data_IF_014363735193
#
_entry.id   IF_014363735193
#
_cell.length_a   1.000
_cell.length_b   1.000
_cell.length_c   1.000
_cell.angle_alpha   90.00
_cell.angle_beta   90.00
_cell.angle_gamma   90.00
#
_symmetry.space_group_name_H-M   'P 1'
#
loop_
_entity.id
_entity.type
_entity.pdbx_description
1 polymer ?
#
# COMPACT_ATOMS: atom_id res chain seq x y z
N UNK A 1 -19.03 19.52 -13.64
CA UNK A 1 -18.32 18.54 -14.19
C UNK A 1 -17.22 18.36 -13.68
N UNK A 2 -16.79 17.27 -13.16
CA UNK A 2 -15.67 16.71 -12.31
C UNK A 2 -14.57 16.13 -13.36
N UNK A 3 -13.74 16.25 -13.75
CA UNK A 3 -12.62 14.88 -14.27
C UNK A 3 -12.09 13.90 -13.07
N UNK A 4 -12.96 12.73 -13.61
CA UNK A 4 -12.77 11.83 -12.59
C UNK A 4 -12.06 10.25 -12.95
N UNK A 5 -11.14 9.84 -12.42
CA UNK A 5 -10.01 8.66 -12.72
C UNK A 5 -10.34 7.55 -12.09
N UNK A 6 -10.55 6.79 -12.59
CA UNK A 6 -12.03 5.64 -11.76
C UNK A 6 -10.72 4.20 -12.15
N UNK A 7 -9.84 3.78 -10.88
CA UNK A 7 -9.31 2.63 -11.31
C UNK A 7 -9.94 0.99 -10.73
N UNK A 8 -10.00 0.06 -11.62
CA UNK A 8 -10.75 -0.90 -11.31
C UNK A 8 -9.81 -2.28 -10.75
N UNK A 9 -9.91 -2.76 -9.74
CA UNK A 9 -9.08 -3.90 -9.54
C UNK A 9 -9.31 -5.15 -10.33
N UNK A 10 -8.41 -6.19 -10.14
CA UNK A 10 -8.56 -7.58 -11.24
C UNK A 10 -10.09 -8.25 -11.12
N UNK A 11 -10.37 -8.47 -9.11
CA UNK A 11 -11.36 -8.82 -8.91
C UNK A 11 -13.14 -7.49 -9.24
N UNK A 12 -13.29 -6.82 -9.54
CA UNK A 12 -13.95 -5.88 -10.05
C UNK A 12 -14.16 -5.99 -11.50
N UNK A 13 -13.16 -6.76 -12.28
CA UNK A 13 -13.21 -6.97 -13.58
C UNK A 13 -13.38 -8.65 -14.53
N UNK A 14 -13.34 -8.85 -12.84
CA UNK A 14 -12.76 -10.56 -13.36
C UNK A 14 -13.68 -11.87 -13.99
N UNK A 15 -15.03 -11.09 -14.42
CA UNK A 15 -15.55 -11.69 -15.06
C UNK A 15 -16.78 -10.77 -16.02
N UNK A 16 -17.42 -11.48 -17.31
CA UNK A 16 -18.02 -10.50 -18.09
C UNK A 16 -18.63 -10.04 -17.23
N UNK A 17 -19.48 -10.21 -16.99
CA UNK A 17 -20.43 -10.26 -16.02
C UNK A 17 -20.57 -8.79 -14.64
N UNK A 18 -19.27 -9.10 -14.09
CA UNK A 18 -18.40 -7.84 -13.20
C UNK A 18 -18.12 -6.69 -13.84
N UNK A 19 -17.32 -6.86 -15.45
CA UNK A 19 -17.59 -5.98 -16.77
C UNK A 19 -18.63 -4.70 -17.05
N UNK A 20 -19.91 -6.22 -17.43
CA UNK A 20 -20.92 -5.58 -17.21
C UNK A 20 -21.60 -4.40 -16.71
N UNK A 21 -21.35 -4.92 -15.29
CA UNK A 21 -21.53 -3.59 -13.82
C UNK A 21 -20.95 -2.58 -13.63
N UNK A 22 -19.34 -2.91 -14.17
CA UNK A 22 -18.58 -1.43 -13.82
C UNK A 22 -19.12 -0.51 -15.03
N UNK A 23 -19.36 -1.25 -15.86
CA UNK A 23 -19.76 -0.42 -17.49
C UNK A 23 -21.10 0.32 -17.32
N UNK A 24 -22.19 -0.08 -16.19
CA UNK A 24 -23.00 0.38 -16.10
C UNK A 24 -22.78 1.46 -14.68
N UNK A 25 -22.08 1.18 -14.16
CA UNK A 25 -21.15 2.46 -12.65
C UNK A 25 -21.04 3.29 -13.60
N UNK A 26 -20.03 2.85 -14.82
CA UNK A 26 -19.45 4.30 -15.40
C UNK A 26 -20.01 5.07 -16.43
N UNK A 27 -21.09 4.46 -16.73
CA UNK A 27 -22.79 5.04 -17.21
C UNK A 27 -23.10 6.20 -16.71
N UNK A 28 -23.21 5.63 -15.14
CA UNK A 28 -23.70 6.47 -14.36
C UNK A 28 -23.29 8.08 -14.10
N UNK A 29 -22.20 7.84 -13.59
CA UNK A 29 -21.04 9.09 -13.42
C UNK A 29 -21.50 9.72 -14.98
N UNK A 30 -21.06 9.69 -16.01
CA UNK A 30 -21.06 10.03 -17.11
C UNK A 30 -22.51 10.85 -17.66
N UNK A 31 -23.34 10.52 -17.59
CA UNK A 31 -24.81 10.80 -17.26
C UNK A 31 -25.15 11.92 -15.64
N UNK A 32 -24.36 11.42 -14.92
CA UNK A 32 -24.36 13.00 -14.07
C UNK A 32 -23.47 14.01 -14.99
N UNK A 33 -23.20 14.00 -16.03
CA UNK A 33 -22.30 15.21 -16.15
C UNK A 33 -20.37 15.61 -15.96
N UNK A 34 -19.44 14.27 -15.81
CA UNK A 34 -18.51 14.38 -15.37
C UNK A 34 -18.09 13.74 -16.34
N UNK A 35 -16.54 13.77 -16.30
CA UNK A 35 -15.58 13.33 -17.34
C UNK A 35 -14.97 12.29 -17.15
N UNK A 36 -15.10 10.60 -17.42
CA UNK A 36 -14.37 9.59 -16.99
C UNK A 36 -13.46 9.22 -17.49
N UNK A 37 -11.89 9.10 -16.71
CA UNK A 37 -10.93 8.03 -17.79
C UNK A 37 -11.03 7.00 -16.73
N UNK A 38 -10.96 5.72 -17.08
CA UNK A 38 -11.17 4.32 -16.51
C UNK A 38 -9.85 3.84 -16.78
N UNK A 39 -9.23 3.06 -15.37
CA UNK A 39 -7.85 2.18 -15.75
C UNK A 39 -8.65 1.08 -15.04
N UNK A 40 -7.69 -0.06 -15.53
CA UNK A 40 -8.55 -1.34 -15.72
C UNK A 40 -7.34 -2.19 -15.36
N UNK A 41 -7.61 -3.40 -13.98
CA UNK A 41 -6.46 -4.41 -14.29
C UNK A 41 -6.95 -5.26 -15.18
N UNK A 42 -5.83 -6.34 -15.57
CA UNK A 42 -6.17 -7.70 -16.40
C UNK A 42 -7.30 -8.44 -14.96
N UNK A 43 -8.28 -9.40 -15.73
CA UNK A 43 -8.89 -9.84 -15.40
C UNK A 43 -8.47 -11.07 -14.22
N UNK A 44 -8.90 -11.24 -12.74
CA UNK A 44 -8.50 -11.91 -12.04
C UNK A 44 -7.81 -13.25 -12.28
N UNK A 45 -6.85 -13.52 -12.14
CA UNK A 45 -5.94 -14.38 -12.03
C UNK A 45 -5.17 -14.91 -13.73
N UNK A 46 -5.25 -13.83 -14.49
CA UNK A 46 -4.71 -13.81 -15.93
C UNK A 46 -3.39 -13.25 -15.42
N UNK A 47 -2.80 -12.59 -15.30
CA UNK A 47 -1.71 -11.76 -14.66
C UNK A 47 -0.70 -13.14 -13.78
N UNK A 48 -1.65 -13.68 -12.90
CA UNK A 48 -0.89 -14.88 -12.38
C UNK A 48 -0.62 -16.33 -13.57
N UNK A 49 -1.91 -16.38 -14.20
CA UNK A 49 -1.55 -17.28 -15.31
C UNK A 49 -0.50 -17.28 -16.44
N UNK A 50 -0.31 -16.13 -16.56
CA UNK A 50 0.96 -15.62 -17.83
C UNK A 50 2.29 -15.94 -17.09
N UNK A 51 2.37 -15.17 -15.54
CA UNK A 51 3.67 -15.73 -14.68
C UNK A 51 3.80 -16.89 -15.48
N UNK A 52 2.89 -17.61 -14.36
CA UNK A 52 3.15 -19.10 -14.31
C UNK A 52 3.61 -20.29 -16.09
N UNK A 53 2.73 -19.32 -17.15
CA UNK A 53 3.35 -20.03 -17.89
C UNK A 53 5.05 -19.79 -18.28
N UNK A 54 5.07 -18.46 -18.24
CA UNK A 54 6.60 -18.30 -18.70
C UNK A 54 7.70 -19.05 -17.47
N UNK A 55 7.01 -19.39 -16.12
CA UNK A 55 7.99 -20.28 -15.59
C UNK A 55 8.08 -21.77 -15.65
N UNK A 56 7.18 -21.72 -16.60
CA UNK A 56 7.31 -23.75 -17.19
C UNK A 56 8.07 -23.23 -18.20
N UNK A 57 8.32 -22.41 -18.99
CA UNK A 57 9.54 -22.40 -20.32
C UNK A 57 10.96 -21.80 -19.73
N UNK A 58 11.11 -21.26 -18.43
CA UNK A 58 12.16 -20.65 -18.17
C UNK A 58 12.10 -20.34 -16.82
N UNK A 59 13.04 -21.14 -15.63
CA UNK A 59 12.91 -20.40 -14.42
C UNK A 59 12.68 -19.20 -13.94
N UNK A 60 13.98 -18.45 -14.66
CA UNK A 60 14.07 -17.13 -14.36
C UNK A 60 13.42 -16.79 -15.90
N UNK A 61 12.77 -16.16 -15.84
CA UNK A 61 12.03 -15.83 -17.20
C UNK A 61 12.58 -14.37 -17.30
N UNK A 62 12.97 -14.24 -18.87
CA UNK A 62 14.03 -12.61 -19.42
C UNK A 62 12.53 -11.63 -19.22
N UNK A 63 13.41 -10.68 -18.08
CA UNK A 63 12.29 -9.78 -17.81
C UNK A 63 11.55 -9.00 -18.92
N UNK A 64 12.41 -8.16 -19.50
CA UNK A 64 11.65 -7.63 -21.02
C UNK A 64 10.80 -8.60 -21.45
N UNK A 65 10.60 -10.01 -22.02
CA UNK A 65 9.89 -10.72 -22.86
C UNK A 65 8.92 -11.06 -21.82
N UNK A 66 8.88 -10.80 -20.59
CA UNK A 66 8.14 -11.02 -19.19
C UNK A 66 7.02 -9.71 -19.45
N UNK A 67 7.55 -8.79 -19.93
CA UNK A 67 6.54 -7.36 -19.63
C UNK A 67 5.61 -7.60 -20.95
N UNK A 68 6.00 -7.70 -21.85
CA UNK A 68 5.71 -8.26 -23.28
C UNK A 68 4.37 -8.83 -22.54
N UNK A 69 4.51 -9.69 -22.57
CA UNK A 69 3.49 -11.06 -22.22
C UNK A 69 2.54 -10.39 -21.31
N UNK A 70 3.09 -10.37 -19.92
CA UNK A 70 2.16 -10.12 -19.23
C UNK A 70 1.39 -8.91 -19.12
N UNK A 71 1.74 -7.73 -19.91
CA UNK A 71 1.01 -6.87 -20.39
C UNK A 71 -0.31 -6.91 -20.67
N UNK A 72 -0.37 -8.16 -21.56
CA UNK A 72 -1.58 -8.49 -22.84
C UNK A 72 -2.55 -8.79 -21.83
N UNK A 73 -2.48 -9.24 -20.26
CA UNK A 73 -3.93 -9.12 -19.84
C UNK A 73 -4.78 -8.44 -19.61
N UNK A 74 -4.10 -6.71 -19.18
CA UNK A 74 -4.88 -5.51 -19.48
C UNK A 74 -5.36 -5.15 -20.81
N UNK A 75 -4.91 -5.62 -21.53
CA UNK A 75 -5.27 -5.52 -23.19
C UNK A 75 -6.36 -5.98 -23.82
N UNK A 76 -7.05 -7.15 -22.87
CA UNK A 76 -8.52 -7.41 -23.39
C UNK A 76 -9.29 -7.18 -22.58
N UNK A 77 -8.36 -6.90 -21.07
CA UNK A 77 -9.53 -6.38 -20.45
C UNK A 77 -10.22 -4.65 -20.64
N UNK A 78 -9.55 -3.67 -20.88
CA UNK A 78 -9.96 -2.50 -21.94
C UNK A 78 -10.92 -2.44 -22.82
N UNK A 79 -9.91 -3.41 -23.98
CA UNK A 79 -11.02 -3.83 -24.87
C UNK A 79 -13.25 -4.28 -24.70
N UNK A 80 -12.56 -5.46 -23.40
CA UNK A 80 -13.92 -5.86 -23.42
C UNK A 80 -14.52 -4.93 -22.71
N UNK A 81 -14.52 -3.53 -21.38
CA UNK A 81 -15.05 -2.91 -21.24
C UNK A 81 -15.22 -1.48 -22.19
N UNK A 82 -14.44 -1.21 -22.88
CA UNK A 82 -14.81 -0.37 -24.39
C UNK A 82 -16.04 -0.72 -24.93
N UNK A 83 -16.17 -2.03 -25.14
CA UNK A 83 -17.26 -2.85 -25.90
C UNK A 83 -18.20 -2.59 -25.04
N UNK A 84 -18.25 -3.15 -23.69
CA UNK A 84 -19.52 -2.61 -23.03
C UNK A 84 -20.24 -1.49 -22.72
N UNK A 85 -19.43 -0.57 -22.43
CA UNK A 85 -19.65 1.21 -22.32
C UNK A 85 -20.34 1.36 -24.19
N UNK A 86 -19.79 1.23 -25.17
CA UNK A 86 -20.29 1.32 -26.30
C UNK A 86 -21.58 0.30 -26.38
N UNK A 87 -22.17 -0.67 -26.15
CA UNK A 87 -22.77 -1.54 -26.15
C UNK A 87 -24.28 -0.92 -25.51
N UNK A 88 -23.90 0.17 -24.35
CA UNK A 88 -24.81 0.75 -23.43
C UNK A 88 -25.15 2.09 -24.32
N UNK A 89 -24.67 2.75 -25.04
CA UNK A 89 -24.77 3.89 -25.98
C UNK A 89 -23.55 4.92 -25.10
N UNK A 90 -22.70 4.71 -24.40
CA UNK A 90 -21.40 5.85 -24.07
C UNK A 90 -20.45 5.27 -25.34
N UNK A 91 -19.93 6.24 -25.76
CA UNK A 91 -18.81 6.63 -26.28
C UNK A 91 -17.68 6.12 -25.80
N UNK A 92 -17.06 5.05 -26.07
CA UNK A 92 -15.68 4.68 -25.51
C UNK A 92 -14.61 4.35 -25.92
N UNK A 93 -13.19 4.72 -25.86
CA UNK A 93 -12.10 4.73 -26.56
C UNK A 93 -11.04 3.63 -25.27
N UNK A 94 -10.55 2.39 -25.94
CA UNK A 94 -9.45 1.90 -25.41
C UNK A 94 -7.93 2.32 -25.76
N UNK A 95 -7.28 2.31 -24.60
CA UNK A 95 -6.09 2.81 -24.40
C UNK A 95 -4.77 1.96 -23.74
N UNK A 96 -3.53 1.27 -24.65
CA UNK A 96 -2.58 0.84 -24.13
C UNK A 96 -1.84 2.11 -23.83
N UNK A 97 -0.31 1.77 -22.49
CA UNK A 97 -0.09 2.57 -21.91
C UNK A 97 0.86 3.41 -23.10
N UNK A 98 1.84 2.46 -24.16
CA UNK A 98 2.18 2.97 -25.42
C UNK A 98 1.48 4.35 -25.78
N UNK A 99 -0.11 4.07 -26.30
CA UNK A 99 -1.02 4.76 -27.13
C UNK A 99 -1.00 6.14 -26.31
N UNK A 100 -0.99 6.15 -25.23
CA UNK A 100 -1.32 7.55 -24.05
C UNK A 100 0.43 7.72 -23.63
N UNK A 101 1.03 7.09 -24.12
CA UNK A 101 3.02 7.05 -23.77
C UNK A 101 3.00 7.62 -22.45
N UNK A 102 2.68 6.57 -21.59
CA UNK A 102 3.43 6.68 -20.25
C UNK A 102 4.67 5.71 -20.40
N UNK A 103 5.59 6.90 -20.37
CA UNK A 103 6.61 6.75 -20.25
C UNK A 103 7.88 6.34 -19.20
N UNK A 104 8.53 5.27 -19.20
CA UNK A 104 9.31 4.90 -18.03
C UNK A 104 10.59 4.67 -18.43
N UNK A 105 11.11 4.06 -17.26
CA UNK A 105 12.98 3.61 -17.18
C UNK A 105 12.46 2.37 -17.92
N UNK A 106 13.65 1.64 -18.49
CA UNK A 106 14.03 0.38 -18.77
C UNK A 106 14.16 -1.03 -17.42
N UNK A 107 13.41 -0.41 -16.36
CA UNK A 107 13.79 -1.75 -15.26
C UNK A 107 12.57 -2.20 -15.76
N UNK A 108 12.45 -3.17 -16.16
CA UNK A 108 11.32 -4.06 -16.59
C UNK A 108 11.04 -5.17 -15.26
N UNK A 109 9.74 -5.36 -15.11
CA UNK A 109 9.08 -6.02 -14.18
C UNK A 109 8.77 -4.96 -12.80
N UNK A 110 9.57 -3.58 -12.75
CA UNK A 110 9.50 -2.65 -12.10
C UNK A 110 9.26 -1.44 -12.50
N UNK A 111 8.93 -1.13 -13.41
CA UNK A 111 9.61 -0.11 -14.30
C UNK A 111 8.88 1.66 -12.97
N UNK A 112 9.52 2.82 -13.56
CA UNK A 112 9.39 3.55 -12.72
C UNK A 112 8.83 4.56 -14.20
N UNK A 113 7.24 5.55 -13.67
CA UNK A 113 6.76 6.41 -14.60
C UNK A 113 7.79 7.33 -14.54
N UNK A 114 8.53 7.98 -15.62
CA UNK A 114 9.13 9.56 -15.74
C UNK A 114 8.03 10.44 -16.45
N UNK A 115 6.77 10.07 -17.54
CA UNK A 115 6.61 11.09 -17.91
C UNK A 115 4.94 10.37 -18.69
N UNK A 116 4.18 11.43 -18.64
CA UNK A 116 2.76 10.55 -19.38
C UNK A 116 2.73 12.21 -20.03
N UNK A 117 2.14 11.92 -21.86
CA UNK A 117 1.63 12.76 -22.75
C UNK A 117 0.07 12.56 -22.57
N UNK A 118 -0.31 13.55 -21.66
CA UNK A 118 -2.04 13.51 -22.00
C UNK A 118 -3.14 13.84 -22.78
N UNK A 119 -2.48 14.47 -24.46
CA UNK A 119 -2.58 15.10 -24.77
C UNK A 119 -3.71 14.40 -25.81
N UNK A 120 -3.83 12.80 -25.98
CA UNK A 120 -4.66 12.54 -26.85
C UNK A 120 -5.73 12.27 -25.60
N UNK A 121 -5.50 11.81 -24.65
CA UNK A 121 -6.92 11.21 -23.78
C UNK A 121 -7.60 12.61 -23.45
N UNK A 122 -6.95 13.76 -23.11
CA UNK A 122 -7.93 14.98 -23.69
C UNK A 122 -8.53 15.34 -24.74
N UNK A 123 -8.31 15.16 -25.89
CA UNK A 123 -8.98 15.52 -26.82
C UNK A 123 -9.97 14.17 -27.05
N UNK A 124 -9.92 12.83 -26.58
CA UNK A 124 -10.76 12.32 -26.53
C UNK A 124 -11.90 12.70 -24.98
N UNK A 125 -11.64 13.21 -24.27
CA UNK A 125 -12.73 13.86 -22.93
C UNK A 125 -13.42 14.78 -23.45
N UNK A 126 -12.97 15.54 -24.09
CA UNK A 126 -13.27 16.77 -25.14
C UNK A 126 -14.53 16.03 -26.58
N UNK A 127 -14.10 15.37 -26.82
CA UNK A 127 -15.14 14.62 -27.76
C UNK A 127 -16.19 13.80 -27.45
N UNK A 128 -16.21 14.11 -26.08
CA UNK A 128 -17.59 13.59 -25.21
C UNK A 128 -17.08 12.19 -24.64
N UNK A 129 -16.21 11.29 -24.95
CA UNK A 129 -15.55 9.81 -24.63
C UNK A 129 -15.59 9.70 -23.75
N UNK A 130 -16.10 8.32 -23.13
CA UNK A 130 -14.68 7.48 -21.75
C UNK A 130 -13.69 6.88 -22.09
N UNK A 131 -12.35 7.44 -21.58
CA UNK A 131 -11.14 6.69 -22.09
C UNK A 131 -10.67 5.36 -21.06
N UNK A 132 -10.67 4.39 -21.74
CA UNK A 132 -10.49 3.23 -21.12
C UNK A 132 -8.87 3.16 -20.83
N UNK A 133 -8.02 3.18 -20.05
CA UNK A 133 -6.56 2.86 -20.11
C UNK A 133 -6.17 1.33 -19.34
N UNK A 134 -5.37 0.79 -20.29
CA UNK A 134 -4.30 -0.37 -19.64
C UNK A 134 -3.86 0.18 -18.17
N UNK A 135 -4.13 -0.21 -16.66
CA UNK A 135 -3.26 -0.24 -16.36
C UNK A 135 -1.70 -0.81 -16.45
N UNK A 136 -0.89 -0.89 -15.18
CA UNK A 136 0.44 -1.31 -14.73
C UNK A 136 1.06 -1.71 -15.97
N UNK A 137 1.09 -1.08 -17.26
CA UNK A 137 2.25 -0.76 -17.88
C UNK A 137 2.34 0.51 -19.36
N UNK A 138 3.54 0.64 -19.55
CA UNK A 138 4.06 1.79 -20.14
C UNK A 138 5.34 1.17 -20.99
N UNK A 139 5.97 2.27 -21.90
CA UNK A 139 6.82 1.88 -22.80
C UNK A 139 8.34 3.12 -22.11
N UNK A 140 9.41 2.35 -22.50
CA UNK A 140 10.55 2.79 -22.21
C UNK A 140 11.00 3.96 -23.70
N UNK A 141 12.01 4.86 -23.20
CA UNK A 141 12.33 5.42 -24.46
C UNK A 141 12.77 5.11 -25.92
N UNK A 142 13.24 3.39 -25.64
CA UNK A 142 12.52 2.48 -26.67
C UNK A 142 12.21 1.88 -27.61
N UNK A 143 10.93 2.17 -26.78
CA UNK A 143 9.77 1.75 -27.39
C UNK A 143 9.26 0.39 -27.42
N UNK A 144 10.14 -0.33 -25.91
CA UNK A 144 10.04 -1.39 -25.60
C UNK A 144 8.94 -1.18 -24.07
N UNK A 145 7.72 -2.50 -24.31
CA UNK A 145 6.96 -2.43 -23.31
C UNK A 145 7.61 -2.91 -22.38
N UNK A 146 6.95 -1.74 -20.90
CA UNK A 146 7.29 -2.17 -19.44
C UNK A 146 5.90 -2.60 -18.62
N UNK A 147 6.74 -3.37 -17.79
CA UNK A 147 5.67 -3.17 -16.51
C UNK A 147 5.96 -2.57 -14.99
N UNK A 148 5.27 -2.19 -14.70
CA UNK A 148 5.19 -1.14 -13.09
C UNK A 148 5.60 -1.94 -12.12
N UNK A 149 5.44 -3.13 -12.14
CA UNK A 149 5.04 -4.09 -10.81
C UNK A 149 3.82 -4.07 -10.36
N UNK A 150 4.48 -4.85 -8.76
CA UNK A 150 3.43 -4.97 -8.15
C UNK A 150 2.53 -3.54 -7.79
N UNK A 151 0.92 -3.42 -7.51
CA UNK A 151 0.32 -2.50 -7.58
C UNK A 151 0.36 -1.73 -8.81
N UNK A 152 0.67 -1.85 -9.92
CA UNK A 152 1.24 -0.91 -11.10
C UNK A 152 -0.22 -0.26 -11.75
N UNK A 153 -1.47 -0.92 -11.58
CA UNK A 153 -2.54 -0.13 -12.26
C UNK A 153 -2.98 0.86 -10.85
N UNK A 154 -2.79 0.48 -9.91
CA UNK A 154 -3.14 1.93 -9.29
C UNK A 154 -2.48 2.62 -9.08
N UNK A 155 -0.75 2.85 -9.37
CA UNK A 155 -0.05 3.57 -9.85
C UNK A 155 0.31 4.46 -11.26
N UNK A 156 -0.97 3.35 -11.97
CA UNK A 156 -1.49 4.17 -13.26
C UNK A 156 -2.56 5.17 -13.25
N UNK A 157 -3.45 4.88 -12.60
CA UNK A 157 -4.96 5.64 -12.30
C UNK A 157 -4.29 6.84 -11.58
N UNK A 158 -3.37 6.85 -10.41
CA UNK A 158 -2.99 8.50 -9.61
C UNK A 158 -1.93 8.58 -10.79
N UNK A 159 -0.90 8.10 -11.48
CA UNK A 159 -0.38 8.97 -12.39
C UNK A 159 -1.12 9.99 -13.30
N UNK A 160 -2.36 9.05 -14.22
CA UNK A 160 -3.10 9.70 -15.41
C UNK A 160 -3.98 10.80 -14.62
N UNK A 161 -4.63 11.00 -13.00
CA UNK A 161 -4.98 11.93 -12.52
C UNK A 161 -4.16 13.19 -12.43
N UNK A 162 -3.05 12.70 -11.67
CA UNK A 162 -1.68 13.82 -11.64
C UNK A 162 -1.62 14.52 -13.17
N UNK A 163 -1.50 13.79 -14.24
CA UNK A 163 -0.55 14.44 -15.28
C UNK A 163 -2.42 14.93 -15.96
N UNK A 164 -3.25 14.55 -15.62
CA UNK A 164 -5.11 15.05 -16.58
C UNK A 164 -4.83 16.27 -15.70
N UNK A 165 -4.89 16.68 -14.33
CA UNK A 165 -5.33 17.06 -13.03
C UNK A 165 -7.00 17.24 -12.71
N UNK A 166 -6.96 16.35 -12.31
CA UNK A 166 -8.09 15.37 -12.00
C UNK A 166 -8.71 15.58 -10.50
N UNK A 167 -9.36 16.05 -10.85
CA UNK A 167 -10.51 16.38 -8.85
C UNK A 167 -9.97 15.25 -7.72
N UNK A 168 -10.39 14.00 -8.70
CA UNK A 168 -10.40 12.68 -7.64
C UNK A 168 -9.62 11.52 -8.23
N UNK A 169 -9.52 10.80 -7.97
CA UNK A 169 -8.68 8.83 -8.14
C UNK A 169 -9.04 8.56 -7.61
N UNK A 170 -10.56 7.86 -8.12
CA UNK A 170 -11.51 6.05 -7.34
C UNK A 170 -10.83 5.33 -7.36
N UNK A 171 -10.09 4.43 -6.48
CA UNK A 171 -9.78 3.13 -6.11
C UNK A 171 -11.09 2.10 -6.12
N UNK A 172 -11.54 1.06 -6.75
CA UNK A 172 -12.42 0.49 -6.92
C UNK A 172 -11.57 -0.60 -6.19
N UNK A 173 -12.49 -1.66 -5.54
CA UNK A 173 -11.68 -2.50 -4.86
C UNK A 173 -12.48 -3.53 -4.00
N UNK A 174 -12.20 -4.76 -3.64
CA UNK A 174 -12.86 -5.77 -3.04
C UNK A 174 -13.49 -5.10 -1.44
N UNK A 175 -12.70 -4.15 -0.58
CA UNK A 175 -13.46 -3.57 0.29
C UNK A 175 -14.18 -2.20 0.25
N UNK A 176 -14.73 -1.46 1.13
CA UNK A 176 -15.32 -0.52 0.76
C UNK A 176 -14.68 0.81 1.52
N UNK A 177 -13.71 0.51 2.26
CA UNK A 177 -12.82 1.92 2.65
C UNK A 177 -11.38 1.43 2.83
N UNK A 178 -10.90 2.21 4.69
CA UNK A 178 -9.89 2.43 4.68
C UNK A 178 -10.39 2.15 6.46
N UNK A 179 -10.28 1.14 6.97
CA UNK A 179 -10.71 0.90 8.68
C UNK A 179 -9.81 1.49 9.13
N UNK A 180 -10.54 2.12 10.79
CA UNK A 180 -9.75 1.74 12.11
C UNK A 180 -8.66 1.05 12.21
N UNK A 181 -9.06 -0.36 12.22
CA UNK A 181 -8.38 -1.52 12.05
C UNK A 181 -8.69 -2.57 10.83
N UNK A 182 -8.45 -3.74 11.19
CA UNK A 182 -8.49 -5.01 10.09
C UNK A 182 -9.75 -5.41 10.62
N UNK A 183 -10.90 -5.44 10.33
CA UNK A 183 -12.45 -5.82 10.81
C UNK A 183 -12.64 -7.53 11.00
N UNK A 184 -11.46 -8.14 10.18
CA UNK A 184 -11.56 -9.34 10.81
C UNK A 184 -11.19 -9.71 12.46
N UNK A 185 -9.83 -8.83 12.96
CA UNK A 185 -9.60 -8.72 14.21
C UNK A 185 -10.20 -8.16 15.00
N UNK A 186 -10.92 -6.81 15.05
CA UNK A 186 -11.90 -6.27 15.22
C UNK A 186 -13.23 -6.10 15.01
N UNK A 187 -14.22 -6.95 14.76
CA UNK A 187 -15.64 -6.89 14.70
C UNK A 187 -16.32 -5.47 14.79
N UNK A 188 -16.00 -4.83 15.41
CA UNK A 188 -16.10 -3.41 15.72
C UNK A 188 -15.66 -1.77 14.96
N UNK A 189 -14.64 -2.53 14.06
CA UNK A 189 -13.59 -1.39 13.22
C UNK A 189 -15.05 -0.61 12.37
N UNK A 190 -14.49 0.73 12.53
CA UNK A 190 -14.77 1.91 11.43
C UNK A 190 -14.45 2.01 10.39
N UNK A 191 -14.98 2.09 9.04
CA UNK A 191 -14.48 2.97 7.91
C UNK A 191 -14.06 3.99 8.35
N UNK A 192 -13.02 4.75 7.88
CA UNK A 192 -12.64 6.24 8.16
C UNK A 192 -13.30 7.01 7.16
N UNK A 193 -14.03 8.27 7.45
CA UNK A 193 -14.81 9.13 5.81
C UNK A 193 -13.44 9.78 5.68
N UNK A 194 -12.29 10.14 5.94
CA UNK A 194 -11.33 10.65 5.48
C UNK A 194 -9.95 10.75 6.34
N UNK A 195 -8.77 10.47 5.88
CA UNK A 195 -7.33 10.39 6.47
C UNK A 195 -6.52 11.05 5.24
N UNK A 196 -5.24 11.38 5.77
CA UNK A 196 -4.21 11.83 5.23
C UNK A 196 -2.82 10.78 4.47
N UNK A 197 -2.21 11.23 3.30
CA UNK A 197 -1.63 10.81 3.10
C UNK A 197 -0.28 9.67 3.81
N UNK A 198 -0.03 10.82 4.87
CA UNK A 198 1.34 10.49 5.65
C UNK A 198 0.39 9.25 6.41
N UNK A 199 -0.69 9.22 7.44
CA UNK A 199 -1.46 8.41 8.30
C UNK A 199 -1.51 6.89 7.07
N UNK A 200 -2.20 7.42 6.07
CA UNK A 200 -2.32 6.06 4.87
C UNK A 200 -0.82 5.07 4.61
N UNK A 201 -0.01 5.94 4.58
CA UNK A 201 1.47 5.22 4.42
C UNK A 201 2.07 4.22 5.59
N UNK A 202 2.11 5.07 6.85
CA UNK A 202 2.43 4.75 7.62
C UNK A 202 1.11 3.45 8.03
N UNK A 203 -0.08 3.50 7.83
CA UNK A 203 -0.74 2.13 7.94
C UNK A 203 -0.71 0.84 6.91
N UNK A 204 -0.23 1.37 5.85
CA UNK A 204 0.03 0.51 4.64
C UNK A 204 1.38 -0.41 4.82
N UNK A 205 2.93 0.64 5.21
CA UNK A 205 3.63 -0.17 5.80
C UNK A 205 3.52 -1.03 6.93
N UNK A 206 2.50 -0.91 7.78
CA UNK A 206 2.33 -1.77 8.99
C UNK A 206 1.30 -2.78 8.47
N UNK A 207 1.08 -3.71 7.28
CA UNK A 207 0.14 -4.17 6.98
C UNK A 207 -1.25 -4.16 6.71
N UNK A 208 -1.52 -2.92 6.68
CA UNK A 208 -2.73 -2.23 5.73
C UNK A 208 -3.11 -2.99 4.09
N UNK A 209 -3.09 -3.81 3.65
CA UNK A 209 -3.16 -4.83 2.26
C UNK A 209 -3.99 -4.05 0.94
N UNK A 210 -4.86 -2.66 1.82
CA UNK A 210 -5.96 -2.05 1.01
C UNK A 210 -5.39 -1.21 -0.47
N UNK A 211 -4.09 -0.67 -0.02
CA UNK A 211 -3.65 0.22 -0.77
C UNK A 211 -2.26 -0.42 -1.39
N UNK A 212 -1.67 0.09 -2.56
CA UNK A 212 -0.32 -0.19 -2.61
C UNK A 212 0.54 1.23 -2.40
N UNK A 213 1.45 0.93 -1.52
CA UNK A 213 2.00 2.47 -1.03
C UNK A 213 2.53 3.28 -2.30
N UNK A 214 2.93 3.04 -3.16
CA UNK A 214 3.46 3.30 -3.75
C UNK A 214 3.06 4.45 -5.06
N UNK A 215 1.40 3.82 -5.42
CA UNK A 215 0.40 4.39 -5.44
C UNK A 215 0.05 5.85 -4.75
N UNK A 216 0.45 5.34 -3.22
CA UNK A 216 -0.25 6.93 -2.22
C UNK A 216 0.71 7.55 -1.91
N UNK A 217 2.11 7.39 -2.38
CA UNK A 217 3.45 8.11 -2.35
C UNK A 217 3.21 8.84 -3.75
N UNK A 218 2.73 8.35 -4.54
CA UNK A 218 2.56 9.13 -5.96
C UNK A 218 1.41 10.21 -5.52
N UNK A 219 0.15 9.74 -4.94
CA UNK A 219 -1.03 10.54 -4.78
C UNK A 219 -0.77 11.81 -4.11
N UNK A 220 0.28 11.74 -3.12
CA UNK A 220 0.93 12.65 -2.06
C UNK A 220 2.06 13.45 -2.72
N UNK A 221 2.66 13.58 -3.52
CA UNK A 221 4.04 14.02 -3.66
C UNK A 221 2.97 14.74 -5.41
N UNK A 222 2.01 14.39 -6.34
CA UNK A 222 0.95 15.37 -6.45
C UNK A 222 0.19 15.67 -6.17
N UNK A 223 -0.39 15.79 -5.45
CA UNK A 223 -1.96 16.30 -3.87
C UNK A 223 -3.11 15.79 -4.64
N UNK A 224 -2.58 14.73 -5.57
CA UNK A 224 -4.16 14.05 -6.08
C UNK A 224 -4.78 13.93 -4.95
N UNK A 225 -6.08 13.71 -4.84
CA UNK A 225 -7.24 13.61 -3.98
C UNK A 225 -7.75 11.82 -4.03
N UNK A 226 -7.15 10.84 -3.34
CA UNK A 226 -7.95 9.14 -3.65
C UNK A 226 -8.86 9.38 -2.92
N UNK A 227 -9.56 8.32 -3.26
CA UNK A 227 -11.07 7.47 -3.00
C UNK A 227 -10.94 5.85 -2.90
N UNK A 228 -10.70 5.36 -1.60
CA UNK A 228 -10.93 3.80 -1.96
C UNK A 228 -12.78 3.68 -1.90
N UNK A 229 -12.97 2.75 -2.41
CA UNK A 229 -14.31 2.50 -2.59
C UNK A 229 -14.66 1.06 -3.29
N UNK A 230 -16.06 0.22 -2.60
CA UNK A 230 -16.05 -1.02 -3.33
C UNK A 230 -16.51 -0.90 -4.73
N UNK A 231 -16.48 -1.95 -5.11
CA UNK A 231 -17.03 -1.68 -6.92
C UNK A 231 -18.00 -2.01 -6.93
N UNK A 232 -18.80 -3.10 -5.93
CA UNK A 232 -20.14 -3.15 -6.12
C UNK A 232 -21.14 -2.70 -4.64
N UNK A 233 -20.85 -2.04 -3.91
CA UNK A 233 -21.54 -1.17 -2.67
C UNK A 233 -21.01 0.09 -3.36
N UNK A 234 -22.55 0.65 -2.88
CA UNK A 234 -22.17 1.95 -2.82
C UNK A 234 -21.71 2.64 -1.45
N UNK A 235 -21.15 3.51 -1.04
CA UNK A 235 -20.88 4.24 -0.16
C UNK A 235 -20.04 5.67 -0.49
N UNK A 236 -19.65 6.49 0.31
CA UNK A 236 -19.08 7.04 0.29
C UNK A 236 -17.35 6.73 0.47
N UNK A 237 -16.84 5.83 0.84
CA UNK A 237 -15.50 5.32 0.74
C UNK A 237 -15.11 6.18 2.31
N UNK A 238 -13.14 5.98 2.04
CA UNK A 238 -12.64 6.65 2.22
C UNK A 238 -11.74 7.47 1.94
N UNK A 239 -12.05 8.91 1.71
CA UNK A 239 -11.42 9.99 0.97
C UNK A 239 -9.67 10.11 1.57
N UNK A 240 -8.75 9.91 1.08
CA UNK A 240 -7.28 9.98 1.27
C UNK A 240 -6.96 11.19 0.44
N UNK A 241 -6.23 12.64 1.23
CA UNK A 241 -5.77 13.58 0.58
C UNK A 241 -4.94 14.50 1.81
N UNK A 242 -4.59 15.29 1.54
CA UNK A 242 -4.08 16.15 1.77
C UNK A 242 -4.58 17.01 3.32
N UNK A 243 -4.02 17.22 4.27
CA UNK A 243 -4.11 18.26 5.51
C UNK A 243 -5.18 19.30 5.12
N UNK A 244 -6.74 19.24 4.89
CA UNK A 244 -7.33 20.52 4.25
C UNK A 244 -7.96 21.43 5.26
N UNK A 245 -8.09 20.68 6.46
CA UNK A 245 -8.75 21.72 7.84
C UNK A 245 -8.33 21.38 9.18
N UNK A 246 -7.83 22.68 9.44
CA UNK A 246 -7.67 22.83 10.69
C UNK A 246 -9.04 22.39 11.96
N UNK A 247 -8.42 20.79 12.36
CA UNK A 247 -9.49 20.18 13.30
C UNK A 247 -8.46 20.66 14.17
N UNK A 248 -9.28 21.37 15.15
CA UNK A 248 -8.69 22.16 16.71
C UNK A 248 -7.81 21.01 17.30
N UNK A 249 -6.53 21.00 17.81
CA UNK A 249 -6.29 20.78 18.97
C UNK A 249 -6.37 19.55 19.37
N UNK A 250 -7.05 18.17 18.90
CA UNK A 250 -6.89 16.74 19.56
C UNK A 250 -6.48 15.96 19.03
N UNK A 251 -4.96 15.13 19.27
CA UNK A 251 -4.53 13.75 18.76
C UNK A 251 -5.76 12.84 18.40
N UNK A 252 -6.51 12.58 17.19
CA UNK A 252 -6.69 11.69 16.30
C UNK A 252 -6.03 10.83 15.77
N UNK A 253 -6.12 9.27 16.56
CA UNK A 253 -5.72 8.14 16.67
C UNK A 253 -6.34 7.77 15.14
N UNK A 254 -6.00 7.85 14.01
CA UNK A 254 -6.79 6.83 12.87
C UNK A 254 -7.23 5.74 12.57
N UNK A 255 -5.86 5.47 13.66
CA UNK A 255 -5.92 4.07 13.22
C UNK A 255 -4.92 3.10 14.09
N UNK A 256 -5.34 1.60 13.70
CA UNK A 256 -4.29 0.67 14.88
C UNK A 256 -4.21 -0.35 13.63
N UNK A 257 -2.79 -0.20 13.11
CA UNK A 257 -2.11 -1.46 12.08
C UNK A 257 -0.94 -2.22 12.77
N UNK A 258 -1.12 -4.15 12.25
CA UNK A 258 -0.05 -4.50 12.98
C UNK A 258 0.58 -5.55 11.72
N UNK A 259 1.81 -6.15 12.57
CA UNK A 259 2.16 -7.31 11.44
C UNK A 259 2.67 -8.53 12.15
N UNK A 260 2.11 -9.55 11.65
CA UNK A 260 2.34 -10.86 12.03
C UNK A 260 4.02 -11.02 11.86
N UNK A 261 4.13 -11.42 10.30
CA UNK A 261 5.35 -11.67 9.87
C UNK A 261 6.96 -10.89 10.27
N UNK A 262 6.45 -10.86 11.18
CA UNK A 262 7.81 -10.13 11.96
C UNK A 262 8.75 -11.08 12.46
N UNK A 263 10.36 -10.71 12.41
CA UNK A 263 10.95 -11.56 12.77
C UNK A 263 12.15 -10.85 14.31
N UNK A 264 12.85 -10.67 15.13
CA UNK A 264 13.46 -9.78 15.58
C UNK A 264 14.89 -10.40 15.77
N UNK A 265 15.83 -9.62 15.79
CA UNK A 265 17.48 -10.17 15.82
C UNK A 265 17.69 -9.23 16.40
N UNK A 266 18.84 -9.47 17.56
CA UNK A 266 19.64 -8.46 18.58
C UNK A 266 20.95 -8.90 18.68
N UNK A 267 21.95 -8.23 18.22
CA UNK A 267 23.19 -8.15 18.10
C UNK A 267 23.38 -7.26 19.93
N UNK A 268 24.00 -8.10 20.56
CA UNK A 268 24.97 -7.50 22.08
C UNK A 268 26.32 -7.32 22.47
N UNK A 269 26.38 -6.29 23.11
CA UNK A 269 27.53 -6.15 23.19
C UNK A 269 28.53 -5.77 22.52
N UNK A 270 28.24 -5.08 21.11
CA UNK A 270 29.07 -4.72 20.45
C UNK A 270 29.08 -2.96 20.28
N UNK A 271 30.72 -2.70 20.12
CA UNK A 271 31.51 -1.68 20.76
C UNK A 271 30.78 -0.35 20.09
N UNK A 272 30.84 0.88 21.03
CA UNK A 272 29.97 1.74 20.46
C UNK A 272 30.81 2.80 20.12
N UNK A 273 30.96 2.62 18.91
CA UNK A 273 31.98 3.74 17.88
C UNK A 273 31.67 3.55 16.32
N UNK A 274 31.09 5.42 16.24
CA UNK A 274 31.20 5.44 15.30
C UNK A 274 31.20 4.28 13.51
N UNK A 275 30.15 4.23 13.03
CA UNK A 275 30.22 3.15 12.01
C UNK A 275 29.95 1.78 12.32
N UNK A 276 29.32 1.29 13.35
CA UNK A 276 28.88 -0.03 14.21
C UNK A 276 27.92 -0.18 13.30
N UNK A 277 27.06 0.64 12.96
CA UNK A 277 25.19 0.47 13.17
C UNK A 277 25.46 0.02 11.17
N UNK A 278 26.05 0.47 10.33
CA UNK A 278 26.71 0.52 8.95
C UNK A 278 27.80 -0.98 9.03
N UNK A 279 28.33 -1.18 9.78
CA UNK A 279 28.98 -2.39 9.58
C UNK A 279 27.71 -3.73 10.17
N UNK A 280 27.03 -3.26 10.68
CA UNK A 280 25.65 -4.32 10.78
C UNK A 280 24.61 -4.40 10.09
N UNK A 281 24.24 -3.49 9.74
CA UNK A 281 23.26 -3.37 8.08
C UNK A 281 23.37 -3.57 6.76
N UNK A 282 25.33 -2.78 6.50
CA UNK A 282 25.42 -2.96 5.45
C UNK A 282 25.80 -4.17 4.93
N UNK A 283 26.12 -5.28 5.57
CA UNK A 283 25.82 -6.66 5.10
C UNK A 283 24.63 -7.54 5.01
N UNK A 284 23.95 -6.89 5.81
CA UNK A 284 22.08 -7.46 5.36
C UNK A 284 21.49 -6.66 4.86
N UNK A 285 21.81 -5.37 4.30
CA UNK A 285 21.32 -5.06 3.44
C UNK A 285 21.76 -5.29 1.88
N UNK A 286 23.23 -5.34 1.53
CA UNK A 286 23.69 -6.05 0.60
C UNK A 286 23.43 -7.77 0.25
N UNK A 287 22.72 -8.65 1.20
CA UNK A 287 22.43 -9.83 1.23
C UNK A 287 20.53 -9.33 0.69
N UNK A 288 20.63 -8.05 0.46
CA UNK A 288 18.76 -7.59 -0.25
C UNK A 288 17.58 -8.59 1.07
N UNK A 289 18.30 -8.30 2.46
CA UNK A 289 17.23 -8.31 3.59
C UNK A 289 16.72 -6.78 3.67
N UNK A 290 15.64 -7.34 3.64
CA UNK A 290 13.97 -5.57 4.23
C UNK A 290 14.48 -5.42 5.51
N UNK A 291 14.54 -4.47 6.44
CA UNK A 291 14.91 -3.92 7.56
C UNK A 291 13.68 -3.07 7.88
N UNK A 292 12.72 -3.43 8.69
CA UNK A 292 11.80 -2.69 9.20
C UNK A 292 12.12 -1.64 10.61
N UNK A 293 11.93 -2.05 11.33
CA UNK A 293 12.41 -1.48 12.73
C UNK A 293 13.94 -1.41 12.83
N UNK A 294 14.68 -0.77 13.84
CA UNK A 294 15.55 -0.16 14.29
C UNK A 294 16.20 0.30 15.36
N UNK A 295 16.10 -0.27 16.64
CA UNK A 295 16.57 0.10 17.97
C UNK A 295 17.67 -0.08 18.72
N UNK A 296 18.44 0.45 18.49
CA UNK A 296 19.81 0.89 19.63
C UNK A 296 19.81 1.43 20.65
N UNK A 297 20.40 0.63 21.54
CA UNK A 297 20.36 1.08 23.12
C UNK A 297 21.59 0.67 23.69
N UNK A 298 21.95 2.09 23.79
CA UNK A 298 23.19 2.18 24.58
C UNK A 298 23.61 1.82 25.99
N UNK A 299 24.98 1.02 25.94
CA UNK A 299 24.66 0.66 27.28
C UNK A 299 25.87 0.84 28.74
N UNK A 300 26.18 0.65 29.55
CA UNK A 300 27.25 1.68 30.36
C UNK A 300 28.69 1.02 30.72
N UNK A 301 28.97 0.24 29.30
CA UNK A 301 30.20 -0.60 29.18
C UNK A 301 30.90 -0.01 27.92
N UNK A 302 30.30 1.40 27.84
CA UNK A 302 30.97 1.33 25.95
C UNK A 302 30.74 0.31 24.64
N UNK A 303 29.71 -0.55 25.46
CA UNK A 303 29.17 -1.44 24.18
C UNK A 303 27.52 -0.43 23.70
N UNK A 304 27.12 -1.20 22.81
CA UNK A 304 25.32 -0.68 22.80
C UNK A 304 24.63 -2.44 22.06
N UNK A 305 23.61 -2.67 22.69
CA UNK A 305 22.99 -3.62 22.12
C UNK A 305 22.02 -3.02 20.59
N UNK A 306 21.97 -4.04 19.52
CA UNK A 306 21.09 -3.27 18.48
C UNK A 306 20.72 -4.35 18.21
N UNK A 307 19.14 -3.72 18.00
CA UNK A 307 18.37 -4.67 17.34
C UNK A 307 17.43 -4.09 16.45
N UNK A 308 17.28 -5.50 15.28
CA UNK A 308 16.11 -4.51 14.29
C UNK A 308 15.40 -6.05 14.25
N UNK A 309 14.43 -5.63 13.15
CA UNK A 309 12.97 -6.78 12.55
C UNK A 309 13.53 -6.50 11.58
N UNK A 310 13.10 -7.78 10.83
CA UNK A 310 12.64 -8.18 9.37
C UNK A 310 11.77 -9.23 9.60
N UNK A 311 11.32 -9.50 7.47
CA UNK A 311 10.49 -10.39 7.27
C UNK A 311 10.11 -12.01 8.00
N UNK A 312 9.38 -12.61 8.26
CA UNK A 312 9.35 -13.96 9.02
C UNK A 312 10.58 -14.64 7.99
N UNK A 313 10.22 -14.64 6.83
CA UNK A 313 11.17 -15.52 5.76
C UNK A 313 12.59 -15.23 5.87
N UNK A 314 12.96 -13.84 6.29
CA UNK A 314 14.13 -13.58 5.42
C UNK A 314 14.99 -14.31 7.15
N UNK A 315 14.44 -14.22 8.16
CA UNK A 315 15.01 -14.14 9.25
C UNK A 315 16.04 -15.37 9.59
N UNK A 316 16.11 -16.58 8.68
CA UNK A 316 17.16 -17.64 9.00
C UNK A 316 18.50 -16.97 8.16
N UNK A 317 18.28 -16.07 7.14
CA UNK A 317 19.68 -15.74 6.04
C UNK A 317 19.83 -14.31 6.72
N UNK A 318 18.96 -13.72 7.73
CA UNK A 318 19.01 -12.40 8.48
C UNK A 318 20.73 -12.85 9.75
N UNK A 319 19.94 -13.82 10.29
CA UNK A 319 20.81 -14.30 11.58
C UNK A 319 21.83 -14.95 10.97
N UNK A 320 22.09 -15.62 10.02
CA UNK A 320 23.18 -16.23 9.45
C UNK A 320 24.39 -15.15 9.17
N UNK A 321 23.89 -13.97 8.80
CA UNK A 321 24.52 -12.60 8.25
C UNK A 321 25.09 -12.28 9.31
N UNK A 322 24.28 -12.25 10.44
CA UNK A 322 24.54 -11.56 11.97
C UNK A 322 25.66 -11.86 12.54
N UNK A 323 25.67 -13.44 12.75
CA UNK A 323 26.60 -14.16 13.31
C UNK A 323 27.74 -14.16 12.90
N UNK A 324 28.16 -13.75 11.61
CA UNK A 324 29.36 -13.15 11.13
C UNK A 324 29.52 -12.04 11.68
N UNK A 325 28.88 -11.19 11.20
CA UNK A 325 29.58 -10.03 12.22
C UNK A 325 29.73 -10.05 13.18
N UNK A 326 29.25 -10.61 14.41
CA UNK A 326 29.05 -10.78 15.50
C UNK A 326 30.55 -11.26 15.92
N UNK A 327 31.22 -12.31 15.31
CA UNK A 327 32.17 -12.65 15.68
C UNK A 327 33.35 -12.06 14.73
N UNK A 328 33.53 -11.14 14.15
CA UNK A 328 34.16 -9.88 13.59
C UNK A 328 34.29 -8.96 14.57
N UNK A 329 32.96 -8.70 14.97
CA UNK A 329 32.90 -7.37 15.83
C UNK A 329 33.60 -7.91 17.38
N UNK A 330 33.29 -8.80 17.80
CA UNK A 330 33.84 -9.77 19.37
C UNK A 330 32.67 -9.02 19.93
N UNK A 331 31.19 -9.27 19.30
CA UNK A 331 30.15 -8.94 20.03
C UNK A 331 29.47 -10.14 21.17
N UNK A 332 29.02 -10.08 21.97
CA UNK A 332 28.54 -10.98 22.78
C UNK A 332 27.97 -12.11 22.55
N UNK A 333 26.99 -11.98 21.72
CA UNK A 333 25.59 -12.73 21.85
C UNK A 333 25.04 -12.11 20.19
N UNK A 334 24.61 -13.17 19.27
CA UNK A 334 22.94 -13.03 18.63
C UNK A 334 21.87 -13.59 19.11
N UNK A 335 20.84 -12.78 19.45
CA UNK A 335 19.07 -13.42 19.68
C UNK A 335 18.45 -13.38 18.68
N UNK A 336 17.80 -14.14 18.00
CA UNK A 336 16.87 -13.65 17.12
C UNK A 336 15.62 -14.59 18.07
N UNK A 337 14.32 -13.96 17.59
CA UNK A 337 12.85 -14.50 18.11
C UNK A 337 11.83 -14.21 16.95
N UNK A 338 11.37 -15.13 16.55
CA UNK A 338 10.12 -15.02 15.42
C UNK A 338 9.11 -15.02 16.26
N UNK A 339 8.96 -15.48 17.32
CA UNK A 339 7.00 -15.41 18.26
C UNK A 339 7.15 -13.89 18.60
N UNK A 340 6.97 -13.09 17.48
CA UNK A 340 6.74 -11.60 17.79
C UNK A 340 5.74 -10.89 16.97
N UNK A 341 4.90 -10.18 17.67
CA UNK A 341 4.13 -9.50 16.81
C UNK A 341 4.79 -7.62 16.72
N UNK A 342 4.39 -6.98 15.70
CA UNK A 342 4.07 -5.44 15.60
C UNK A 342 2.86 -5.05 15.74
N UNK A 343 2.83 -4.54 16.55
CA UNK A 343 1.23 -3.33 16.92
C UNK A 343 1.55 -1.93 17.34
N UNK A 344 1.11 -1.23 16.22
CA UNK A 344 1.35 0.16 16.11
C UNK A 344 -0.51 1.14 15.84
N UNK A 345 -0.02 2.43 16.50
CA UNK A 345 -0.47 3.31 16.55
C UNK A 345 -0.69 4.20 15.59
N UNK A 346 -1.47 4.95 14.83
CA UNK A 346 -1.22 6.23 13.77
C UNK A 346 -2.13 6.60 13.74
N UNK A 347 -1.68 8.11 13.59
CA UNK A 347 -2.83 9.54 13.74
C UNK A 347 -2.13 11.00 13.53
N UNK A 348 -2.45 11.78 12.87
CA UNK A 348 -2.12 12.86 13.02
C UNK A 348 -2.20 13.74 14.00
N UNK A 349 -0.81 14.91 14.52
CA UNK A 349 -1.34 15.78 16.00
C UNK A 349 -0.67 14.66 17.15
N UNK A 350 -0.17 13.07 16.87
CA UNK A 350 0.54 12.66 18.04
C UNK A 350 1.60 13.47 18.55
N UNK A 351 2.44 13.83 17.85
CA UNK A 351 3.76 14.74 18.59
C UNK A 351 3.39 16.04 19.89
N UNK A 352 2.44 16.71 19.12
CA UNK A 352 1.88 17.48 19.68
C UNK A 352 1.02 17.39 21.14
N UNK A 353 1.03 16.13 21.83
CA UNK A 353 0.08 15.85 22.44
C UNK A 353 0.83 14.77 23.34
N UNK A 354 0.73 15.58 24.30
CA UNK A 354 1.56 14.83 25.52
C UNK A 354 0.22 13.56 26.03
N UNK A 355 0.57 12.10 26.26
CA UNK A 355 -0.21 11.09 26.76
C UNK A 355 -0.48 9.99 26.01
N UNK A 356 -0.67 9.89 24.98
CA UNK A 356 -0.56 9.19 23.85
C UNK A 356 -0.20 8.05 23.80
N UNK A 357 1.14 7.91 24.05
CA UNK A 357 2.12 6.41 24.20
C UNK A 357 1.68 5.80 25.79
N UNK A 358 1.35 7.08 26.87
CA UNK A 358 0.82 6.35 27.97
C UNK A 358 -0.01 5.96 27.91
N UNK A 359 -1.11 6.35 27.45
CA UNK A 359 -2.52 5.56 27.52
C UNK A 359 -2.34 4.25 26.34
N UNK A 360 -1.61 4.21 25.16
CA UNK A 360 -1.61 2.83 24.68
C UNK A 360 -0.55 1.80 25.87
N UNK A 361 0.44 2.77 26.57
CA UNK A 361 1.01 1.67 27.45
C UNK A 361 0.38 0.89 28.57
N UNK A 362 -0.69 1.87 29.18
CA UNK A 362 -1.34 1.47 29.95
C UNK A 362 -2.48 0.38 29.49
N UNK A 363 -2.84 0.62 28.38
CA UNK A 363 -4.10 -0.18 27.99
C UNK A 363 -3.58 -1.47 27.75
N UNK A 364 -2.04 -1.48 26.75
CA UNK A 364 -1.36 -3.11 26.90
C UNK A 364 -0.93 -3.67 28.73
N UNK A 365 -0.55 -2.94 29.64
CA UNK A 365 -0.46 -3.04 30.72
C UNK A 365 -1.68 -3.68 31.86
N UNK A 366 -2.98 -3.32 31.38
CA UNK A 366 -3.98 -3.76 31.80
C UNK A 366 -4.43 -5.20 31.63
N UNK A 367 -3.94 -5.61 30.29
CA UNK A 367 -4.26 -6.73 29.71
C UNK A 367 -2.98 -7.77 29.97
N UNK A 368 -1.96 -7.07 30.99
CA UNK A 368 -1.13 -7.93 31.14
C UNK A 368 0.18 -8.01 29.99
N UNK A 369 0.37 -7.60 28.95
CA UNK A 369 0.73 -7.96 27.88
C UNK A 369 2.04 -7.06 27.98
N UNK A 370 3.14 -7.64 27.89
CA UNK A 370 4.71 -6.60 28.13
C UNK A 370 4.94 -6.35 26.73
N UNK A 371 5.48 -5.18 26.30
CA UNK A 371 6.41 -4.20 25.60
C UNK A 371 7.87 -5.27 25.76
N UNK A 372 8.09 -5.51 24.55
CA UNK A 372 9.91 -6.16 23.95
C UNK A 372 10.28 -5.26 23.50
N UNK A 373 9.77 -3.95 22.74
CA UNK A 373 10.47 -2.80 21.86
C UNK A 373 9.89 -1.90 21.59
N UNK A 374 10.03 -0.44 21.61
CA UNK A 374 9.09 0.51 21.10
C UNK A 374 10.00 1.66 19.96
N UNK A 375 9.60 2.04 19.38
CA UNK A 375 9.67 2.96 18.24
C UNK A 375 8.47 3.88 17.62
N UNK A 376 8.57 5.03 17.75
CA UNK A 376 8.04 6.38 17.56
C UNK A 376 8.48 7.10 16.20
N UNK A 377 7.51 7.54 15.67
CA UNK A 377 7.81 8.25 14.75
C UNK A 377 6.63 9.59 15.04
N UNK A 378 6.50 10.62 14.11
CA UNK A 378 5.63 11.93 14.46
C UNK A 378 4.49 11.85 14.42
N UNK A 379 3.81 10.73 14.10
CA UNK A 379 2.47 10.19 13.64
C UNK A 379 2.74 8.85 13.99
N UNK A 380 3.45 8.33 14.65
CA UNK A 380 3.47 6.84 15.08
C UNK A 380 3.77 6.46 16.12
N UNK A 381 3.04 5.01 16.78
CA UNK A 381 4.09 4.81 17.83
C UNK A 381 3.65 2.91 17.85
N UNK A 382 4.92 2.47 17.31
CA UNK A 382 5.19 0.75 17.30
C UNK A 382 5.54 0.30 18.54
N UNK A 383 4.82 -0.87 18.88
CA UNK A 383 5.39 -2.01 19.80
C UNK A 383 5.49 -3.21 19.40
N UNK A 384 6.88 -3.84 19.97
CA UNK A 384 6.95 -5.33 19.74
C UNK A 384 6.43 -6.13 21.05
N UNK A 385 5.67 -7.18 20.82
CA UNK A 385 4.72 -8.31 21.70
C UNK A 385 5.26 -9.62 21.65
N UNK A 386 4.75 -10.28 22.09
CA UNK A 386 5.14 -11.84 21.77
C UNK A 386 3.66 -12.00 20.94
N UNK A 387 3.82 -13.03 19.73
CA UNK A 387 2.61 -12.83 18.76
C UNK A 387 1.18 -13.44 19.04
N UNK A 388 1.24 -14.05 20.54
CA UNK A 388 0.14 -15.03 20.74
C UNK A 388 -1.18 -13.37 21.60
N UNK A 389 -0.37 -12.55 21.99
CA UNK A 389 -1.05 -11.31 22.29
C UNK A 389 -1.49 -10.39 21.20
N UNK A 390 -1.48 -10.30 19.94
CA UNK A 390 -1.44 -9.59 18.90
C UNK A 390 -2.99 -9.56 19.12
N UNK A 391 -4.20 -10.48 18.86
CA UNK A 391 -5.79 -9.80 18.83
C UNK A 391 -5.57 -9.28 19.72
N UNK A 392 -5.07 -9.58 21.10
CA UNK A 392 -6.05 -8.93 22.47
C UNK A 392 -5.21 -7.56 21.88
N UNK A 393 -4.19 -7.19 21.88
CA UNK A 393 -3.43 -6.26 22.16
C UNK A 393 -4.17 -5.04 21.26
N UNK A 394 -4.51 -5.18 20.18
CA UNK A 394 -5.19 -4.65 18.70
C UNK A 394 -6.89 -4.29 19.53
N UNK A 395 -7.68 -5.48 19.84
CA UNK A 395 -8.70 -4.88 20.62
C UNK A 395 -8.66 -4.18 21.46
N UNK A 396 -7.45 -4.52 23.11
CA UNK A 396 -7.49 -3.59 23.70
C UNK A 396 -7.18 -1.99 23.96
N UNK A 397 -6.06 -1.76 22.21
CA UNK A 397 -6.07 -0.62 21.67
C UNK A 397 -7.31 -0.09 21.19
N UNK A 398 -7.77 -0.61 20.26
CA UNK A 398 -8.70 -0.22 19.67
C UNK A 398 -10.12 0.64 20.60
N UNK A 399 -10.74 -0.39 21.52
CA UNK A 399 -11.25 0.40 22.64
C UNK A 399 -10.75 1.36 23.51
N UNK A 400 -9.70 1.17 24.02
CA UNK A 400 -9.07 2.24 25.02
C UNK A 400 -8.67 3.30 23.98
N UNK A 401 -8.67 4.06 22.81
CA UNK A 401 -8.58 5.05 21.91
C UNK A 401 -10.01 5.01 21.22
N UNK A 402 -10.99 4.58 21.55
CA UNK A 402 -12.45 5.18 21.89
C UNK A 402 -12.99 5.07 19.97
N UNK A 403 -12.06 3.72 19.25
CA UNK A 403 -12.21 4.04 17.62
C UNK A 403 -13.63 2.41 17.62
N UNK A 404 -14.37 2.06 18.60
CA UNK A 404 -15.44 1.54 18.44
C UNK A 404 -16.23 2.06 17.73
N UNK A 405 -16.94 1.41 17.00
CA UNK A 405 -18.12 1.61 16.40
C UNK A 405 -19.21 1.99 17.40
N UNK A 406 -20.17 2.66 17.74
CA UNK A 406 -21.26 2.96 18.70
C UNK A 406 -22.16 1.75 18.71
N UNK A 407 -22.68 1.18 19.92
CA UNK A 407 -23.47 -0.16 19.72
C UNK A 407 -24.72 0.23 19.24
N UNK A 408 -24.58 0.18 17.96
CA UNK A 408 -25.78 0.45 17.55
C UNK A 408 -26.62 -0.09 15.43
N UNK A 409 -25.05 -0.04 15.09
CA UNK A 409 -25.09 -0.20 13.45
C UNK A 409 -24.57 -1.46 13.67
N UNK A 410 -25.72 -2.97 14.09
CA UNK A 410 -25.51 -3.85 12.84
C UNK A 410 -25.77 -3.59 11.45
N UNK A 411 -25.11 -3.79 10.41
CA UNK A 411 -25.90 -3.71 9.29
C UNK A 411 -26.50 -4.85 9.24
N UNK A 412 -28.03 -4.26 8.19
CA UNK A 412 -29.15 -4.79 7.60
C UNK A 412 -28.63 -5.32 6.37
#
# INVERSE_FOLDING_TARGET
MALIVQKFGGTSVGTVERIEQVAEKVKRFREGGDDIVVVVSAMSGETNRLIDLAKQISEQPVPRELDVMVSTGEQVTIALLAMALIKRGVPAVSYTGNQVRIVTDSAHTKARILQIDAQRIQQDIKAGRVVVVAGFQGVDEKGNITTLGRGGSDTTGVALAAALKADECQIYTDVDGVYTTDPRVVAKAQRLDKITFEEMLEMASLGSKVLQIRAVEFAGKYSVPLRVLHSFQEGPGTLITLDEEESMEQPIISGIAFNRDEAKLTIRGVPDTPGVAFKILGPISAANVEVDMIVQNVAHDNTTDFTFTVHRNDYNNALQVLQGIASEMGAREVIGDTDIAKVSIVGVGMRSHAGVASRMFEALAKENINIQMISTSEIKVSVVIEEKYLELAVRALHTAFELDAPAGNTAE
#
